data_IF_850645870794
#
_entry.id   IF_850645870794
#
_cell.length_a   1.000
_cell.length_b   1.000
_cell.length_c   1.000
_cell.angle_alpha   90.00
_cell.angle_beta   90.00
_cell.angle_gamma   90.00
#
_symmetry.space_group_name_H-M   'P 1'
#
loop_
_entity.id
_entity.type
_entity.pdbx_description
1 polymer ?
#
# COMPACT_ATOMS: atom_id res chain seq x y z
N UNK A 1 25.49 -18.68 -21.33
CA UNK A 1 24.56 -19.33 -20.86
C UNK A 1 24.26 -18.90 -19.49
N UNK A 2 23.29 -17.72 -19.51
CA UNK A 2 22.93 -17.68 -18.18
C UNK A 2 21.57 -18.51 -17.76
N UNK A 3 21.41 -19.08 -16.61
CA UNK A 3 20.60 -19.46 -15.89
C UNK A 3 19.11 -18.61 -15.95
N UNK A 4 18.56 -18.53 -16.52
CA UNK A 4 16.87 -18.06 -16.21
C UNK A 4 15.95 -18.60 -15.11
N UNK A 5 16.88 -18.84 -13.60
CA UNK A 5 16.02 -18.94 -12.98
C UNK A 5 14.92 -18.57 -13.31
N UNK A 6 13.76 -19.02 -13.11
CA UNK A 6 12.23 -18.48 -12.95
C UNK A 6 11.77 -17.90 -11.77
N UNK A 7 11.86 -17.00 -11.35
CA UNK A 7 11.34 -16.44 -9.87
C UNK A 7 9.94 -16.84 -9.81
N UNK A 8 9.98 -17.39 -8.71
CA UNK A 8 8.70 -17.64 -8.72
C UNK A 8 7.67 -16.74 -8.75
N UNK A 9 6.36 -16.74 -9.08
CA UNK A 9 5.46 -15.70 -9.43
C UNK A 9 4.81 -15.53 -8.06
N UNK A 10 5.05 -14.59 -7.29
CA UNK A 10 4.06 -14.63 -5.58
C UNK A 10 3.22 -14.07 -6.34
N UNK A 11 2.18 -15.14 -5.91
CA UNK A 11 0.65 -15.28 -6.36
C UNK A 11 -0.21 -13.63 -5.40
N UNK A 12 0.54 -12.79 -4.92
CA UNK A 12 -0.45 -11.79 -4.46
C UNK A 12 -1.39 -11.42 -4.82
N UNK A 13 -2.60 -11.25 -4.15
CA UNK A 13 -3.20 -10.24 -4.89
C UNK A 13 -3.54 -9.34 -4.39
N UNK A 14 -3.57 -7.68 -5.70
CA UNK A 14 -3.89 -6.82 -5.43
C UNK A 14 -5.12 -6.62 -5.64
N UNK A 15 -5.88 -5.55 -4.21
CA UNK A 15 -7.47 -4.91 -4.29
C UNK A 15 -7.36 -3.92 -4.72
N UNK A 16 -7.59 -3.15 -5.59
CA UNK A 16 -7.65 -2.11 -6.49
C UNK A 16 -8.85 -1.00 -6.70
N UNK A 17 -8.58 -0.08 -6.42
CA UNK A 17 -9.88 1.31 -5.82
C UNK A 17 -9.35 2.19 -7.21
N UNK A 18 -10.40 2.77 -7.79
CA UNK A 18 -10.31 3.82 -9.02
C UNK A 18 -11.47 4.26 -8.68
N UNK A 19 -11.49 5.46 -9.86
CA UNK A 19 -12.34 6.36 -9.60
C UNK A 19 -14.07 5.91 -10.10
N UNK A 20 -14.43 4.72 -10.28
CA UNK A 20 -15.49 4.16 -10.32
C UNK A 20 -15.49 3.45 -8.63
N UNK A 21 -14.84 3.22 -7.35
CA UNK A 21 -14.86 3.00 -6.42
C UNK A 21 -14.98 4.62 -5.48
N UNK A 22 -14.90 5.86 -6.38
CA UNK A 22 -14.94 7.08 -5.72
C UNK A 22 -13.82 7.96 -5.40
N UNK A 23 -12.90 7.37 -6.47
CA UNK A 23 -11.35 8.01 -6.15
C UNK A 23 -11.76 9.37 -7.04
N UNK A 24 -11.76 10.74 -6.38
CA UNK A 24 -11.74 12.19 -7.15
C UNK A 24 -10.92 12.35 -8.38
N UNK A 25 -9.87 11.38 -8.81
CA UNK A 25 -9.07 11.54 -9.88
C UNK A 25 -8.43 9.54 -10.04
N UNK A 26 -7.84 9.23 -10.95
CA UNK A 26 -7.25 8.57 -11.24
C UNK A 26 -5.69 8.21 -10.55
N UNK A 27 -4.65 9.52 -10.92
CA UNK A 27 -3.53 9.64 -10.26
C UNK A 27 -3.66 10.18 -8.58
N UNK A 28 -3.13 9.30 -7.96
CA UNK A 28 -2.96 9.06 -6.60
C UNK A 28 -1.41 9.47 -6.35
N UNK A 29 -0.88 11.11 -5.88
CA UNK A 29 0.34 11.43 -6.02
C UNK A 29 0.99 11.23 -4.71
N UNK A 30 0.14 11.33 -3.73
CA UNK A 30 0.82 10.77 -1.79
C UNK A 30 -0.52 10.17 -1.11
N UNK A 31 -0.08 8.97 -0.44
CA UNK A 31 -0.56 8.57 0.54
C UNK A 31 -0.08 8.28 2.05
N UNK A 32 -0.66 8.72 3.08
CA UNK A 32 -0.20 8.52 4.63
C UNK A 32 -1.64 8.15 5.36
N UNK A 33 -0.95 7.57 6.54
CA UNK A 33 -1.92 7.53 7.01
C UNK A 33 -1.76 8.00 8.71
N UNK A 34 -2.98 8.55 9.17
CA UNK A 34 -3.35 9.31 10.35
C UNK A 34 -3.43 8.69 11.38
N UNK A 35 -3.31 8.63 12.92
CA UNK A 35 -3.02 8.02 13.75
C UNK A 35 -4.52 7.50 14.04
N UNK A 36 -5.46 7.60 13.55
CA UNK A 36 -7.07 7.16 14.03
C UNK A 36 -7.17 5.81 12.88
N UNK A 37 -6.50 5.74 11.63
CA UNK A 37 -6.46 5.04 10.63
C UNK A 37 -7.05 4.91 9.82
N UNK A 38 -7.66 6.11 9.28
CA UNK A 38 -7.64 6.74 7.75
C UNK A 38 -6.57 6.76 7.19
N UNK A 39 -7.06 6.69 6.26
CA UNK A 39 -5.84 7.12 4.67
C UNK A 39 -6.04 8.15 4.41
N UNK A 40 -4.78 8.91 3.81
CA UNK A 40 -5.14 10.54 3.36
C UNK A 40 -5.00 10.27 2.15
N UNK A 41 -5.00 10.73 0.82
CA UNK A 41 -4.87 10.35 -0.68
C UNK A 41 -4.69 12.13 -1.10
N UNK A 42 -3.27 12.62 -1.62
CA UNK A 42 -3.10 13.33 -2.88
C UNK A 42 -3.37 13.32 -4.08
N UNK A 43 -4.08 13.86 -4.63
CA UNK A 43 -4.70 13.29 -6.01
C UNK A 43 -4.91 14.89 -6.86
N UNK A 44 -4.69 14.44 -8.09
CA UNK A 44 -4.68 16.16 -9.21
C UNK A 44 -6.37 16.45 -8.85
N UNK A 45 -7.39 15.61 -8.16
CA UNK A 45 -8.52 16.51 -7.64
C UNK A 45 -8.75 16.60 -6.59
N UNK A 46 -8.22 17.23 -5.47
CA UNK A 46 -8.27 18.02 -4.21
C UNK A 46 -7.73 16.66 -3.02
N UNK A 47 -8.04 16.48 -1.96
CA UNK A 47 -7.41 15.93 -0.74
C UNK A 47 -8.54 14.78 -0.56
N UNK A 48 -8.18 13.50 -0.43
CA UNK A 48 -9.05 12.25 -0.11
C UNK A 48 -9.13 11.73 1.30
N UNK A 49 -10.17 12.00 1.95
CA UNK A 49 -9.70 10.99 2.89
C UNK A 49 -10.89 9.64 3.02
N UNK A 50 -9.96 7.64 3.17
CA UNK A 50 -10.37 6.97 3.25
C UNK A 50 -10.56 6.37 4.38
N UNK A 51 -11.66 5.66 4.77
CA UNK A 51 -12.02 5.11 5.53
C UNK A 51 -11.90 3.57 5.88
N UNK A 52 -11.27 2.81 4.29
CA UNK A 52 -11.49 1.27 4.48
C UNK A 52 -13.06 1.29 3.40
N UNK A 53 -14.21 2.48 3.85
CA UNK A 53 -15.18 1.76 2.39
C UNK A 53 -15.85 3.18 2.08
N UNK A 54 -15.83 4.23 2.33
CA UNK A 54 -16.35 5.23 1.65
C UNK A 54 -14.57 6.40 1.47
N UNK A 55 -15.02 7.47 0.60
CA UNK A 55 -14.18 8.65 0.18
C UNK A 55 -14.84 9.40 0.72
N UNK A 56 -14.30 10.68 1.44
CA UNK A 56 -14.44 12.31 1.63
C UNK A 56 -13.50 13.26 0.91
N UNK A 57 -14.14 14.04 0.12
CA UNK A 57 -13.03 14.36 -0.66
C UNK A 57 -13.30 16.31 -0.62
N UNK A 58 -12.25 16.83 -0.26
CA UNK A 58 -11.86 18.11 0.15
C UNK A 58 -11.18 19.15 -1.26
N UNK A 59 -11.90 20.00 -1.99
CA UNK A 59 -11.43 20.63 -2.57
C UNK A 59 -11.67 22.12 -2.28
N UNK A 60 -10.75 22.95 -3.48
CA UNK A 60 -10.90 24.36 -3.10
C UNK A 60 -12.16 25.25 -3.26
N UNK A 61 -12.36 25.57 -2.59
CA UNK A 61 -13.75 26.17 -2.32
C UNK A 61 -13.79 28.39 -2.35
N UNK A 62 -14.77 28.79 -2.27
CA UNK A 62 -14.33 30.23 -2.03
C UNK A 62 -14.50 30.58 -0.91
N UNK A 63 -14.11 29.63 -0.10
CA UNK A 63 -13.76 30.55 1.33
C UNK A 63 -12.16 30.23 1.28
N UNK A 64 -11.66 31.19 2.64
CA UNK A 64 -10.53 32.01 2.85
C UNK A 64 -9.80 30.59 3.78
N UNK A 65 -10.46 29.92 3.96
CA UNK A 65 -9.72 28.21 4.66
C UNK A 65 -10.13 27.03 3.78
N UNK A 66 -9.85 27.15 2.49
CA UNK A 66 -9.98 25.97 2.14
C UNK A 66 -8.92 26.01 1.24
N UNK A 67 -8.54 24.79 0.58
CA UNK A 67 -7.68 24.49 -0.24
C UNK A 67 -7.27 25.05 -1.38
N UNK A 68 -5.59 25.69 -1.50
CA UNK A 68 -5.18 27.17 -2.55
C UNK A 68 -5.30 26.14 -3.82
N UNK A 69 -4.97 24.82 -3.40
CA UNK A 69 -5.00 24.35 -5.02
C UNK A 69 -5.13 22.94 -5.15
N UNK A 70 -6.17 22.77 -6.13
CA UNK A 70 -6.46 21.13 -6.00
C UNK A 70 -5.70 20.27 -6.69
N UNK A 71 -4.15 20.24 -7.84
CA UNK A 71 -3.38 19.64 -7.66
C UNK A 71 -2.41 19.20 -6.28
N UNK A 72 -2.87 18.06 -5.77
CA UNK A 72 -1.72 17.73 -4.15
C UNK A 72 -0.74 17.17 -4.93
N UNK A 73 0.49 17.29 -4.36
CA UNK A 73 1.73 16.67 -5.09
C UNK A 73 2.55 15.83 -3.49
N UNK A 74 1.93 16.84 -2.26
CA UNK A 74 3.20 15.77 -1.16
C UNK A 74 2.31 16.13 0.26
N UNK A 75 2.06 14.77 1.02
CA UNK A 75 1.55 15.07 2.10
C UNK A 75 2.75 14.77 3.03
N UNK A 76 2.16 15.18 4.52
CA UNK A 76 3.01 14.54 5.60
C UNK A 76 2.12 14.75 6.80
N UNK A 77 1.99 14.02 7.52
CA UNK A 77 1.14 14.19 8.89
C UNK A 77 2.25 14.25 10.29
N UNK A 78 1.90 15.47 10.97
CA UNK A 78 2.65 16.17 12.03
C UNK A 78 1.87 15.13 13.25
N UNK A 79 2.41 14.85 14.04
CA UNK A 79 2.44 13.87 15.13
C UNK A 79 1.00 14.34 15.87
N UNK A 80 0.57 15.66 16.24
CA UNK A 80 -0.41 16.30 16.82
C UNK A 80 -1.95 16.55 16.36
N UNK A 81 -1.95 16.04 15.15
CA UNK A 81 -3.18 16.44 14.24
C UNK A 81 -3.17 17.53 13.12
N UNK A 82 -1.97 17.82 12.56
CA UNK A 82 -2.14 18.82 11.26
C UNK A 82 -1.42 17.90 9.94
N UNK A 83 -2.03 17.64 9.20
CA UNK A 83 -1.66 17.58 7.77
C UNK A 83 -1.70 18.13 7.03
N UNK A 84 -0.02 18.26 6.84
CA UNK A 84 0.27 19.38 6.04
C UNK A 84 0.36 18.86 4.31
N UNK A 85 0.27 19.50 3.45
CA UNK A 85 -0.33 19.83 2.20
C UNK A 85 0.34 20.43 1.24
N UNK A 86 1.25 19.53 0.11
CA UNK A 86 1.95 20.51 -0.23
C UNK A 86 1.42 20.41 -1.77
N UNK A 87 0.85 21.29 -2.46
CA UNK A 87 0.05 21.91 -3.68
C UNK A 87 0.89 22.17 -4.97
N UNK A 88 0.55 22.16 -6.01
CA UNK A 88 1.24 22.40 -7.56
C UNK A 88 0.60 24.09 -7.71
N UNK A 89 1.71 24.47 -7.20
CA UNK A 89 1.20 26.16 -7.31
C UNK A 89 0.55 27.36 -6.33
N UNK A 90 0.15 26.40 -5.43
CA UNK A 90 -0.98 26.88 -4.33
C UNK A 90 -0.28 26.97 -3.18
N UNK A 91 1.50 26.22 -2.84
CA UNK A 91 2.12 26.07 -2.18
C UNK A 91 1.71 25.32 -0.93
N UNK A 92 1.84 25.61 0.43
CA UNK A 92 1.28 24.30 1.82
C UNK A 92 0.24 25.38 2.03
N UNK A 93 -0.40 23.76 2.47
CA UNK A 93 -1.87 24.05 3.22
C UNK A 93 -1.69 23.25 4.32
N UNK A 94 -2.57 23.67 5.11
CA UNK A 94 -2.32 22.72 6.45
C UNK A 94 -3.92 22.69 7.04
N UNK A 95 -4.38 21.01 6.98
CA UNK A 95 -5.68 20.73 7.25
C UNK A 95 -5.47 20.11 8.92
N UNK A 96 -6.32 20.56 10.04
CA UNK A 96 -6.69 20.24 10.68
C UNK A 96 -7.38 19.02 11.19
N UNK A 97 -6.68 17.64 11.66
CA UNK A 97 -7.67 16.59 11.34
C UNK A 97 -9.04 16.50 12.43
N UNK A 98 -9.09 17.30 13.48
CA UNK A 98 -9.42 17.17 14.71
C UNK A 98 -11.01 17.89 13.91
N UNK A 99 -10.59 18.97 14.04
CA UNK A 99 -11.77 20.11 13.54
C UNK A 99 -12.04 19.64 12.03
N UNK A 100 -11.49 18.99 11.09
CA UNK A 100 -11.58 18.57 9.96
C UNK A 100 -11.98 19.72 8.83
N UNK A 101 -11.14 21.28 9.00
CA UNK A 101 -11.20 22.20 8.37
C UNK A 101 -9.45 22.44 7.90
N UNK A 102 -9.52 23.14 6.95
CA UNK A 102 -8.16 23.85 6.46
C UNK A 102 -7.89 25.09 7.62
N UNK A 103 -6.67 25.08 7.91
CA UNK A 103 -5.89 26.13 8.64
C UNK A 103 -5.00 26.77 8.39
N UNK A 104 -4.49 27.41 7.22
CA UNK A 104 -4.11 28.08 6.58
C UNK A 104 -3.47 28.99 7.07
N UNK A 105 -4.32 30.27 7.48
CA UNK A 105 -4.20 31.85 7.99
C UNK A 105 -3.72 31.63 9.33
N UNK A 106 -4.10 30.69 10.13
CA UNK A 106 -4.07 30.96 11.05
C UNK A 106 -2.86 30.33 11.94
N UNK A 107 -2.35 28.91 11.17
CA UNK A 107 -0.93 28.09 11.36
C UNK A 107 -0.19 28.64 10.48
N UNK A 108 -0.03 29.14 9.49
CA UNK A 108 0.99 29.55 8.73
C UNK A 108 1.38 30.85 8.21
N UNK A 109 2.32 31.09 9.27
CA UNK A 109 2.16 32.54 9.23
C UNK A 109 3.60 32.77 8.17
N UNK A 110 3.75 32.37 7.24
CA UNK A 110 4.55 32.37 5.88
C UNK A 110 4.52 33.69 4.91
N UNK A 111 5.06 33.72 4.14
CA UNK A 111 5.23 34.84 3.21
C UNK A 111 4.52 34.59 1.79
N UNK A 112 4.08 35.70 1.04
CA UNK A 112 3.65 35.73 -0.14
C UNK A 112 4.25 34.82 -1.13
N UNK A 113 5.10 34.41 -1.12
CA UNK A 113 6.37 34.15 -2.04
C UNK A 113 6.41 32.12 -2.17
N UNK A 114 6.27 31.70 -0.96
CA UNK A 114 5.90 29.80 -0.94
C UNK A 114 4.50 29.97 -1.16
N UNK A 115 3.31 30.91 -1.28
CA UNK A 115 1.71 30.57 -1.69
C UNK A 115 2.19 30.16 -2.75
N UNK A 116 2.80 30.55 -3.91
CA UNK A 116 3.22 30.58 -5.19
C UNK A 116 3.73 29.11 -5.59
N UNK A 117 4.47 28.40 -4.96
CA UNK A 117 5.23 27.34 -5.03
C UNK A 117 4.79 26.43 -5.31
N UNK A 118 5.36 25.23 -6.39
CA UNK A 118 5.07 23.91 -6.16
C UNK A 118 5.77 23.30 -4.79
N UNK A 119 5.15 22.49 -4.07
CA UNK A 119 5.64 22.16 -3.15
C UNK A 119 6.04 20.14 -3.77
N UNK A 120 7.08 19.89 -3.57
CA UNK A 120 7.34 18.28 -3.98
C UNK A 120 7.31 17.45 -2.81
N UNK A 121 8.40 18.61 -1.60
CA UNK A 121 8.77 17.43 -0.40
C UNK A 121 8.24 18.37 0.51
N UNK A 122 7.80 17.68 2.11
CA UNK A 122 7.72 18.19 3.33
C UNK A 122 7.97 16.76 3.72
N UNK A 123 9.04 17.40 5.02
CA UNK A 123 9.72 16.56 6.10
C UNK A 123 9.80 17.12 7.19
N UNK A 124 9.96 16.79 8.42
CA UNK A 124 10.03 16.82 9.66
C UNK A 124 11.76 16.94 9.93
N UNK A 125 12.14 17.71 10.82
CA UNK A 125 13.27 18.05 10.93
C UNK A 125 13.29 18.08 12.44
N UNK A 126 14.64 18.12 12.89
CA UNK A 126 15.26 17.70 14.17
C UNK A 126 14.42 19.63 15.05
N UNK A 127 14.32 19.41 16.56
CA UNK A 127 13.69 20.49 17.11
C UNK A 127 12.74 21.48 16.28
N UNK A 128 11.43 20.85 16.30
CA UNK A 128 9.81 21.30 15.66
C UNK A 128 10.28 21.83 14.21
N UNK A 129 11.33 21.72 13.64
CA UNK A 129 11.21 22.34 12.17
C UNK A 129 10.32 21.64 10.79
N UNK A 130 10.05 22.32 9.96
CA UNK A 130 9.20 21.70 9.06
C UNK A 130 9.86 22.03 7.90
N UNK A 131 11.07 20.87 7.24
CA UNK A 131 11.72 21.24 5.80
C UNK A 131 10.50 21.17 4.62
N UNK A 132 10.36 22.11 3.96
CA UNK A 132 9.51 21.90 2.58
C UNK A 132 10.89 22.30 1.35
N UNK A 133 10.44 21.20 0.47
CA UNK A 133 10.83 21.12 -0.64
C UNK A 133 10.27 21.81 -1.79
N UNK A 134 10.50 22.89 -2.87
CA UNK A 134 9.72 23.75 -3.99
C UNK A 134 10.91 23.16 -4.79
N UNK A 135 9.85 23.66 -6.28
CA UNK A 135 10.18 24.00 -7.41
C UNK A 135 11.79 25.20 -7.92
N UNK A 136 11.78 26.12 -6.61
CA UNK A 136 12.80 27.06 -6.41
C UNK A 136 13.63 26.89 -5.59
N UNK A 137 13.85 25.60 -4.64
CA UNK A 137 14.75 25.50 -2.96
C UNK A 137 13.95 25.26 -2.31
N UNK A 138 14.57 25.30 -0.97
CA UNK A 138 14.17 24.79 0.39
C UNK A 138 13.69 25.89 1.20
N UNK A 139 12.58 25.32 1.54
CA UNK A 139 12.18 26.62 2.94
C UNK A 139 12.31 25.81 4.17
N UNK A 140 12.25 26.41 5.40
CA UNK A 140 12.71 25.73 6.76
C UNK A 140 11.39 26.83 7.30
N UNK A 141 10.76 26.13 8.15
CA UNK A 141 9.42 26.41 8.81
C UNK A 141 9.96 25.78 10.40
N UNK A 142 9.33 27.23 10.97
CA UNK A 142 9.79 26.59 12.89
C UNK A 142 8.46 26.98 13.35
N UNK A 143 8.15 25.88 14.53
CA UNK A 143 6.85 25.36 14.99
C UNK A 143 7.25 26.72 16.31
N UNK A 144 6.10 27.46 16.31
CA UNK A 144 6.02 28.42 17.66
C UNK A 144 4.54 28.26 18.06
N UNK A 145 4.53 28.08 19.08
CA UNK A 145 3.35 27.50 20.14
C UNK A 145 2.68 26.15 19.05
N UNK A 146 1.31 27.15 18.79
CA UNK A 146 -0.02 26.10 17.87
C UNK A 146 0.67 26.05 16.10
N UNK A 147 1.34 27.62 15.95
CA UNK A 147 1.68 28.15 14.50
C UNK A 147 2.88 27.79 14.08
N UNK A 148 3.62 27.84 12.61
CA UNK A 148 4.45 27.49 12.43
C UNK A 148 5.22 28.78 11.75
N UNK A 149 6.53 29.60 11.95
CA UNK A 149 6.29 30.88 11.06
C UNK A 149 7.87 30.36 10.21
N UNK A 150 8.08 31.46 9.32
CA UNK A 150 9.33 31.14 8.17
C UNK A 150 10.55 31.31 9.04
N UNK A 151 11.18 31.03 8.77
CA UNK A 151 12.45 31.21 9.19
C UNK A 151 13.65 31.31 8.24
N UNK A 152 13.67 30.37 7.00
CA UNK A 152 14.73 30.67 6.76
C UNK A 152 14.13 30.13 4.97
N UNK A 153 14.98 30.65 4.04
CA UNK A 153 14.91 29.75 2.71
C UNK A 153 16.63 29.43 2.00
N UNK A 154 16.73 28.86 1.51
CA UNK A 154 17.65 27.93 0.88
C UNK A 154 17.59 28.10 -0.73
N UNK A 155 18.26 29.34 -1.48
CA UNK A 155 17.87 29.26 -3.18
C UNK A 155 18.54 27.84 -3.76
N UNK A 156 18.24 28.24 -5.05
CA UNK A 156 19.14 27.77 -6.37
C UNK A 156 19.33 26.00 -5.82
N UNK A 157 18.43 25.64 -5.52
CA UNK A 157 18.20 23.89 -5.56
C UNK A 157 16.64 23.61 -6.19
N UNK A 158 16.55 23.50 -7.39
CA UNK A 158 15.71 23.77 -8.72
C UNK A 158 15.08 22.14 -8.21
N UNK A 159 13.42 22.02 -8.10
CA UNK A 159 12.72 20.93 -7.71
C UNK A 159 13.41 20.01 -6.64
N UNK A 160 13.33 20.19 -5.57
CA UNK A 160 13.72 19.78 -4.26
C UNK A 160 12.68 18.35 -4.21
N UNK A 161 12.79 17.33 -4.49
CA UNK A 161 11.84 16.07 -4.34
C UNK A 161 12.20 15.04 -3.14
N UNK A 162 12.99 15.43 -2.57
CA UNK A 162 13.23 15.08 -1.04
C UNK A 162 14.07 14.99 -0.57
N UNK A 163 14.07 15.15 0.98
CA UNK A 163 14.99 15.93 2.20
C UNK A 163 15.09 14.67 3.24
N UNK A 164 16.36 14.72 3.42
CA UNK A 164 17.23 13.54 4.46
C UNK A 164 17.81 14.83 5.50
N UNK A 165 17.44 14.52 7.09
CA UNK A 165 18.55 15.21 7.50
C UNK A 165 19.47 14.16 8.19
N UNK A 166 20.46 14.22 7.79
CA UNK A 166 21.72 13.08 7.83
C UNK A 166 22.43 13.59 9.46
N UNK A 167 22.64 14.83 9.79
CA UNK A 167 23.10 14.94 10.92
C UNK A 167 22.52 16.30 11.34
N UNK A 168 22.98 16.60 12.69
CA UNK A 168 22.80 18.17 13.20
C UNK A 168 23.23 19.28 12.25
N UNK A 169 24.37 18.46 11.47
CA UNK A 169 24.73 20.03 10.72
C UNK A 169 24.47 19.38 8.99
N UNK A 170 24.04 18.73 8.63
CA UNK A 170 24.08 18.33 7.03
C UNK A 170 22.52 17.54 7.19
N UNK A 171 22.40 17.99 6.11
CA UNK A 171 21.29 17.99 4.90
C UNK A 171 21.32 17.45 3.67
N UNK A 172 20.58 16.36 3.71
CA UNK A 172 20.50 16.09 2.08
C UNK A 172 19.50 15.96 1.41
N UNK A 173 19.37 16.28 0.03
CA UNK A 173 18.29 16.92 -0.79
C UNK A 173 18.24 16.28 -2.27
N UNK A 174 17.42 15.54 -2.49
CA UNK A 174 17.85 15.68 -4.07
C UNK A 174 16.66 16.34 -4.85
N UNK A 175 16.96 16.60 -6.07
CA UNK A 175 16.82 17.27 -7.03
C UNK A 175 16.84 16.46 -8.80
N UNK A 176 16.54 17.79 -9.71
CA UNK A 176 16.34 17.15 -10.60
C UNK A 176 17.50 17.14 -11.58
N UNK A 177 18.12 17.78 -10.53
CA UNK A 177 19.66 18.24 -11.16
C UNK A 177 20.89 17.50 -10.30
N UNK A 178 20.55 16.70 -8.80
CA UNK A 178 21.61 16.23 -8.15
C UNK A 178 21.12 15.77 -7.11
N UNK A 179 22.09 15.11 -6.27
CA UNK A 179 21.93 15.25 -5.07
C UNK A 179 22.90 16.02 -4.32
N UNK A 180 22.37 17.24 -3.87
CA UNK A 180 22.90 17.92 -3.09
C UNK A 180 22.90 17.80 -1.42
N UNK A 181 24.48 18.04 -0.80
CA UNK A 181 24.67 18.17 0.62
C UNK A 181 24.41 19.30 0.76
N UNK A 182 23.82 20.12 1.81
CA UNK A 182 23.60 21.03 2.47
C UNK A 182 24.22 20.97 4.17
N UNK A 183 25.25 22.03 3.89
CA UNK A 183 25.03 22.43 5.33
C UNK A 183 24.31 23.52 5.87
N UNK A 184 23.54 22.91 7.33
CA UNK A 184 22.74 23.99 7.75
C UNK A 184 23.23 25.55 8.20
N UNK A 185 24.52 25.31 8.71
CA UNK A 185 24.84 26.86 9.29
C UNK A 185 25.35 27.76 8.21
N UNK A 186 25.92 27.07 7.10
CA UNK A 186 26.41 28.16 6.48
C UNK A 186 25.65 28.44 4.95
N UNK A 187 24.61 27.21 4.92
CA UNK A 187 23.55 27.26 3.85
C UNK A 187 24.52 26.90 2.52
N UNK A 188 25.35 26.85 2.31
CA UNK A 188 25.71 26.54 1.51
C UNK A 188 25.89 24.87 0.89
N UNK A 189 25.24 24.43 -0.46
CA UNK A 189 25.08 23.77 -1.06
C UNK A 189 25.93 23.28 -1.83
N UNK A 190 26.38 21.71 -1.40
CA UNK A 190 27.53 20.87 -2.64
C UNK A 190 26.61 19.34 -3.01
N UNK A 191 27.15 19.92 -4.94
CA UNK A 191 26.74 18.87 -5.16
C UNK A 191 27.36 17.46 -5.32
N UNK A 192 26.86 16.22 -4.58
CA UNK A 192 27.65 15.24 -4.38
C UNK A 192 27.52 14.30 -5.80
N UNK A 193 26.06 13.89 -6.23
CA UNK A 193 26.27 13.22 -7.53
C UNK A 193 25.46 14.23 -8.48
N UNK A 194 25.53 14.09 -9.59
CA UNK A 194 24.79 14.88 -10.48
C UNK A 194 23.41 13.71 -10.93
N UNK A 195 22.61 14.41 -11.94
CA UNK A 195 21.35 13.47 -12.49
C UNK A 195 20.27 13.97 -11.97
N UNK A 196 18.70 13.91 -12.27
CA UNK A 196 17.81 13.74 -11.71
C UNK A 196 17.14 12.44 -10.61
N UNK A 197 17.49 12.98 -9.46
CA UNK A 197 16.82 11.64 -8.45
C UNK A 197 15.29 12.79 -7.93
N UNK A 198 14.59 11.24 -7.50
CA UNK A 198 13.64 11.46 -6.99
C UNK A 198 12.96 11.45 -5.59
N UNK A 199 13.86 10.14 -5.07
CA UNK A 199 13.69 9.77 -3.69
C UNK A 199 14.40 9.06 -2.81
N UNK A 200 15.08 9.59 -1.60
CA UNK A 200 15.87 8.47 -0.81
C UNK A 200 14.90 7.96 0.56
N UNK A 201 15.74 6.85 0.85
CA UNK A 201 15.00 6.07 2.16
C UNK A 201 16.43 5.63 2.50
N UNK A 202 16.59 5.24 4.02
CA UNK A 202 17.30 4.49 4.56
C UNK A 202 17.86 3.73 4.98
N UNK A 203 18.14 2.57 4.59
CA UNK A 203 18.25 1.50 4.42
C UNK A 203 19.20 0.92 5.86
N UNK A 204 20.64 1.99 6.56
CA UNK A 204 20.59 1.69 7.89
C UNK A 204 21.48 3.16 8.00
N UNK A 205 21.99 2.83 9.24
CA UNK A 205 22.92 4.40 9.94
C UNK A 205 23.80 4.81 8.74
N UNK A 206 24.53 3.77 8.09
CA UNK A 206 25.55 4.21 7.13
C UNK A 206 25.10 3.87 5.23
N UNK A 207 24.12 3.36 5.37
CA UNK A 207 23.29 3.52 4.06
C UNK A 207 22.09 3.82 3.99
N UNK A 208 22.14 4.39 2.77
CA UNK A 208 20.95 5.31 2.06
C UNK A 208 21.03 4.76 0.54
N UNK A 209 19.18 3.86 0.41
CA UNK A 209 19.19 3.81 -1.21
C UNK A 209 18.49 5.47 -1.96
N UNK A 210 19.08 5.54 -2.94
CA UNK A 210 18.43 6.85 -3.43
C UNK A 210 17.95 6.36 -5.05
N UNK A 211 16.70 6.83 -5.66
CA UNK A 211 16.43 6.45 -6.44
C UNK A 211 16.18 7.95 -7.66
N UNK A 212 16.13 7.47 -8.99
CA UNK A 212 15.80 8.67 -9.81
C UNK A 212 15.59 7.88 -11.29
N UNK A 213 15.95 8.83 -12.46
CA UNK A 213 15.76 8.60 -14.04
C UNK A 213 16.90 7.37 -14.38
N UNK A 214 18.09 7.66 -13.94
CA UNK A 214 19.18 6.64 -13.68
C UNK A 214 19.15 5.54 -13.13
N UNK A 215 18.59 4.85 -12.41
CA UNK A 215 18.27 3.90 -11.80
C UNK A 215 17.89 4.13 -9.83
N UNK A 216 18.09 2.79 -9.35
CA UNK A 216 18.30 2.97 -7.75
C UNK A 216 19.65 2.51 -7.51
N UNK A 217 20.56 3.33 -6.49
CA UNK A 217 22.00 3.14 -6.15
C UNK A 217 21.81 3.12 -4.57
N UNK A 218 22.59 2.41 -4.21
CA UNK A 218 23.17 2.43 -2.72
C UNK A 218 24.47 3.08 -2.38
N UNK A 219 23.69 3.99 -1.59
CA UNK A 219 24.95 4.92 -1.09
C UNK A 219 25.36 4.25 0.63
N UNK A 220 26.87 4.07 0.57
CA UNK A 220 27.57 3.60 2.20
C UNK A 220 28.66 4.68 2.52
N UNK A 221 28.41 5.23 3.30
CA UNK A 221 29.56 5.94 4.37
C UNK A 221 30.94 5.44 4.46
N UNK A 222 32.08 5.97 3.81
CA UNK A 222 33.07 5.44 3.19
C UNK A 222 33.04 4.22 1.89
N UNK A 223 31.96 4.03 1.66
CA UNK A 223 32.16 2.73 0.58
C UNK A 223 31.75 3.67 -0.99
N UNK A 224 31.26 4.39 -0.87
CA UNK A 224 30.85 5.78 -2.14
C UNK A 224 29.53 4.65 -2.96
N UNK A 225 29.22 5.10 -4.11
CA UNK A 225 28.09 4.46 -4.44
C UNK A 225 28.22 3.15 -5.37
N UNK A 226 26.72 2.43 -5.58
CA UNK A 226 26.97 1.33 -6.44
C UNK A 226 25.46 1.37 -6.26
N UNK A 227 25.42 0.57 -7.91
CA UNK A 227 24.06 0.53 -9.03
C UNK A 227 23.90 -0.72 -8.20
N UNK A 228 22.33 -0.54 -8.53
CA UNK A 228 21.67 -1.84 -7.93
C UNK A 228 20.24 -2.09 -8.73
N UNK A 229 19.55 -1.14 -9.27
CA UNK A 229 19.15 -1.69 -10.73
C UNK A 229 18.74 -0.44 -11.66
N UNK A 230 18.82 -0.79 -12.86
CA UNK A 230 18.70 0.48 -13.91
C UNK A 230 17.28 0.23 -14.84
N UNK A 231 16.62 0.80 -13.96
CA UNK A 231 15.03 1.30 -14.22
C UNK A 231 14.71 2.50 -13.61
N UNK A 232 14.22 3.61 -14.35
CA UNK A 232 13.36 4.93 -13.80
C UNK A 232 12.56 4.62 -12.22
N UNK A 233 13.60 5.23 -11.16
CA UNK A 233 12.71 4.88 -9.63
C UNK A 233 11.96 6.09 -9.53
N UNK A 234 10.59 6.20 -9.29
CA UNK A 234 10.04 7.08 -8.95
C UNK A 234 9.47 7.18 -7.19
N UNK A 235 10.00 5.63 -6.72
CA UNK A 235 9.70 6.18 -5.12
C UNK A 235 9.78 4.66 -4.55
N UNK A 236 10.46 4.91 -3.13
CA UNK A 236 11.17 3.49 -2.21
C UNK A 236 10.46 3.71 -1.26
N UNK A 237 10.23 2.22 -0.32
CA UNK A 237 9.45 2.24 0.59
C UNK A 237 10.33 0.81 1.68
N UNK A 238 10.39 0.84 2.68
CA UNK A 238 10.77 0.15 3.37
C UNK A 238 10.29 0.03 4.78
N UNK A 239 9.32 -1.62 4.48
CA UNK A 239 8.08 -1.96 5.54
C UNK A 239 8.48 -2.13 6.71
N UNK A 240 7.91 -2.68 7.32
CA UNK A 240 8.53 -3.04 9.12
C UNK A 240 8.62 -4.52 9.14
N UNK A 241 8.53 -5.03 8.07
CA UNK A 241 8.73 -6.73 7.98
C UNK A 241 10.41 -6.23 7.22
N UNK A 242 11.03 -5.15 7.07
CA UNK A 242 12.31 -4.76 6.23
C UNK A 242 12.46 -5.17 4.92
N UNK A 243 10.90 -5.71 4.44
CA UNK A 243 11.35 -5.31 3.02
C UNK A 243 11.16 -4.61 2.04
N UNK A 244 12.06 -4.39 1.21
CA UNK A 244 11.97 -3.02 0.30
C UNK A 244 11.22 -3.13 -0.95
N UNK A 245 10.60 -2.00 -1.11
CA UNK A 245 9.86 -2.06 -2.30
C UNK A 245 10.23 -0.87 -2.96
N UNK A 246 10.08 -1.04 -4.23
CA UNK A 246 10.65 0.11 -5.42
C UNK A 246 9.42 0.07 -6.56
N UNK A 247 9.09 1.35 -6.32
CA UNK A 247 8.44 1.61 -7.24
C UNK A 247 8.60 2.41 -8.69
N UNK A 248 8.20 2.16 -9.79
CA UNK A 248 9.25 3.26 -10.98
C UNK A 248 7.77 3.75 -11.93
N UNK A 249 8.64 4.56 -12.25
CA UNK A 249 7.78 4.83 -13.67
C UNK A 249 7.09 4.35 -14.75
N UNK A 250 7.90 3.12 -15.36
CA UNK A 250 7.00 2.44 -16.22
C UNK A 250 6.72 1.14 -16.11
N UNK A 251 7.93 0.38 -14.95
CA UNK A 251 8.40 -1.04 -15.20
C UNK A 251 7.37 -1.74 -13.83
N UNK A 252 6.74 -0.96 -13.31
CA UNK A 252 5.67 -1.45 -11.98
C UNK A 252 6.76 -1.52 -10.82
N UNK A 253 6.70 -2.77 -10.30
CA UNK A 253 7.02 -2.78 -8.55
C UNK A 253 7.86 -3.66 -8.51
N UNK A 254 8.73 -3.34 -8.07
CA UNK A 254 10.01 -4.34 -7.34
C UNK A 254 10.18 -4.77 -5.94
N UNK A 255 10.46 -6.03 -5.82
CA UNK A 255 10.24 -6.49 -4.50
C UNK A 255 11.77 -6.88 -4.08
N UNK A 256 12.49 -6.47 -2.68
CA UNK A 256 14.02 -7.16 -2.08
C UNK A 256 13.91 -7.44 -0.94
N UNK A 257 14.80 -8.03 -0.64
CA UNK A 257 14.82 -8.32 0.69
C UNK A 257 15.92 -6.77 1.27
N UNK A 258 16.23 -7.35 2.81
CA UNK A 258 16.78 -6.40 3.52
C UNK A 258 18.35 -6.13 2.65
N UNK A 259 18.38 -7.58 1.86
CA UNK A 259 20.37 -7.52 1.57
C UNK A 259 20.41 -6.97 0.06
N UNK A 260 19.60 -6.56 -0.38
CA UNK A 260 19.09 -6.43 -1.81
C UNK A 260 19.08 -7.27 -2.32
N UNK A 261 18.50 -8.42 -2.67
CA UNK A 261 18.09 -9.52 -3.21
C UNK A 261 17.03 -9.28 -3.88
N UNK A 262 16.78 -9.23 -5.02
CA UNK A 262 15.59 -8.57 -5.91
C UNK A 262 14.64 -10.63 -5.65
N UNK A 263 13.66 -10.52 -5.16
CA UNK A 263 12.70 -11.23 -4.58
C UNK A 263 11.76 -11.71 -5.62
N UNK A 264 10.86 -10.38 -5.89
CA UNK A 264 9.31 -10.34 -7.25
C UNK A 264 9.34 -9.17 -7.72
N UNK A 265 8.50 -9.32 -8.94
CA UNK A 265 8.42 -8.00 -10.40
C UNK A 265 6.68 -8.25 -10.17
N UNK A 266 6.03 -6.86 -9.87
CA UNK A 266 4.82 -6.79 -10.28
C UNK A 266 4.70 -6.17 -11.10
N UNK A 267 3.63 -5.79 -11.97
CA UNK A 267 3.49 -5.21 -13.30
C UNK A 267 1.61 -5.34 -13.43
N UNK A 268 1.03 -4.09 -13.88
CA UNK A 268 -0.01 -3.60 -14.54
C UNK A 268 -0.09 -5.37 -15.59
N UNK A 269 -1.45 -5.90 -15.56
CA UNK A 269 -1.65 -7.34 -16.05
C UNK A 269 -2.61 -7.25 -17.11
N UNK A 270 -2.42 -7.89 -18.12
CA UNK A 270 -3.71 -8.10 -19.14
C UNK A 270 -4.39 -8.17 -19.01
N UNK A 271 -5.67 -7.75 -19.44
CA UNK A 271 -7.01 -7.80 -19.29
C UNK A 271 -7.56 -9.07 -18.94
N UNK A 272 -6.95 -10.32 -18.67
CA UNK A 272 -7.66 -11.41 -18.11
C UNK A 272 -7.08 -11.94 -16.78
N UNK A 273 -6.31 -10.87 -16.73
CA UNK A 273 -5.51 -11.47 -14.86
C UNK A 273 -6.37 -9.65 -13.80
N UNK A 274 -7.20 -10.46 -13.63
CA UNK A 274 -7.87 -9.38 -12.81
C UNK A 274 -7.13 -9.08 -10.93
N UNK A 275 -5.95 -9.90 -11.34
CA UNK A 275 -5.23 -9.59 -9.99
C UNK A 275 -3.47 -9.20 -9.55
N UNK A 276 -3.27 -7.81 -10.87
CA UNK A 276 -2.53 -6.98 -11.14
C UNK A 276 -2.16 -5.91 -10.32
N UNK A 277 -1.26 -5.04 -10.71
CA UNK A 277 -1.38 -3.97 -10.32
C UNK A 277 -2.41 -2.82 -10.83
N UNK A 278 -2.44 -1.65 -10.35
CA UNK A 278 -3.90 -0.86 -11.06
C UNK A 278 -2.91 -0.37 -12.40
N UNK A 279 -1.75 0.11 -12.40
CA UNK A 279 -0.95 1.00 -13.16
C UNK A 279 0.43 0.42 -12.80
N UNK A 280 1.45 0.56 -13.86
CA UNK A 280 2.99 0.32 -13.68
C UNK A 280 3.46 1.55 -13.06
N UNK A 281 2.90 2.85 -13.36
CA UNK A 281 3.48 4.26 -12.74
C UNK A 281 3.43 4.27 -11.34
N UNK A 282 4.25 3.66 -10.65
CA UNK A 282 4.47 4.26 -9.11
C UNK A 282 4.17 5.72 -8.82
N UNK A 283 3.53 6.13 -7.82
CA UNK A 283 3.82 7.57 -7.41
C UNK A 283 3.96 7.47 -5.67
N UNK A 284 3.63 6.60 -4.99
CA UNK A 284 3.53 6.46 -3.54
C UNK A 284 3.42 5.18 -3.19
N UNK A 285 3.96 5.27 -1.78
CA UNK A 285 3.20 3.95 -0.57
C UNK A 285 3.04 4.46 0.41
N UNK A 286 2.05 4.14 1.29
CA UNK A 286 2.39 3.89 2.72
C UNK A 286 1.70 2.49 3.14
N UNK A 287 2.59 2.01 3.77
CA UNK A 287 2.30 0.65 5.35
C UNK A 287 0.95 1.31 5.85
N UNK A 288 0.38 0.88 6.18
CA UNK A 288 -0.88 0.86 7.16
C UNK A 288 -0.12 -0.23 8.48
N UNK A 289 -1.10 0.71 9.66
CA UNK A 289 -1.43 -0.11 10.65
C UNK A 289 -1.28 -1.89 10.97
N UNK A 290 -2.50 -2.06 10.08
CA UNK A 290 -2.67 -3.51 9.78
C UNK A 290 -1.03 -4.17 8.82
N UNK A 291 -0.64 -3.66 8.76
CA UNK A 291 0.25 -4.12 7.65
C UNK A 291 0.41 -4.60 6.47
N UNK A 292 -0.74 -3.63 5.86
CA UNK A 292 -0.79 -3.58 4.48
C UNK A 292 0.11 -2.48 3.97
N UNK A 293 0.37 -2.64 2.11
CA UNK A 293 0.69 -1.96 1.37
C UNK A 293 0.02 -1.24 0.73
N UNK A 294 -0.09 -0.12 0.63
CA UNK A 294 -1.05 0.76 -0.29
C UNK A 294 0.26 1.48 -1.26
N UNK A 295 -0.08 1.30 -2.63
CA UNK A 295 0.40 1.71 -3.80
C UNK A 295 -0.49 2.46 -4.29
N UNK A 296 0.27 3.99 -4.47
CA UNK A 296 -0.88 5.13 -5.49
C UNK A 296 0.10 4.74 -6.08
N UNK A 297 -0.30 4.76 -7.94
CA UNK A 297 -0.30 4.90 -8.93
C UNK A 297 -0.84 5.93 -10.10
N UNK A 298 -0.47 5.97 -11.84
CA UNK A 298 -1.21 7.07 -11.91
C UNK A 298 -2.89 6.32 -12.39
N UNK A 299 -3.04 5.67 -12.14
CA UNK A 299 -4.27 5.15 -12.42
C UNK A 299 -4.69 3.89 -11.47
N UNK A 300 -4.88 4.93 -10.21
CA UNK A 300 -5.99 4.29 -8.78
C UNK A 300 -5.06 3.77 -7.95
N UNK A 301 -5.13 3.25 -7.04
CA UNK A 301 -4.47 2.86 -6.04
C UNK A 301 -4.77 1.43 -5.96
N UNK A 302 -3.72 0.69 -5.58
CA UNK A 302 -3.27 -0.60 -5.58
C UNK A 302 -3.49 -1.53 -3.89
N UNK A 303 -4.14 -2.14 -3.04
CA UNK A 303 -3.66 -2.47 -2.06
C UNK A 303 -2.98 -3.66 -1.98
N UNK A 304 -1.99 -4.13 -1.09
CA UNK A 304 -1.67 -5.58 -0.96
C UNK A 304 -1.25 -6.16 0.76
N UNK A 305 -1.55 -6.72 0.71
CA UNK A 305 -1.61 -7.83 2.20
C UNK A 305 -0.04 -8.24 2.54
N UNK A 306 0.83 -7.57 3.52
CA UNK A 306 2.48 -7.99 3.57
C UNK A 306 2.29 -9.39 4.39
N UNK A 307 1.44 -9.36 5.47
CA UNK A 307 1.84 -10.53 6.26
C UNK A 307 0.78 -11.53 6.61
N UNK A 308 -0.57 -11.12 6.23
CA UNK A 308 -1.89 -11.65 6.65
C UNK A 308 -1.84 -13.29 5.67
N UNK A 309 -2.39 -14.58 6.40
CA UNK A 309 -3.02 -15.35 5.66
C UNK A 309 -4.32 -14.42 5.02
N UNK A 310 -3.57 -14.79 3.58
CA UNK A 310 -4.66 -14.25 2.63
C UNK A 310 -6.31 -15.42 3.18
N UNK A 311 -7.29 -14.69 3.37
CA UNK A 311 -8.64 -15.34 3.18
C UNK A 311 -8.86 -16.35 1.93
N UNK A 312 -9.03 -17.40 1.62
CA UNK A 312 -8.23 -17.84 0.53
C UNK A 312 -10.57 -18.12 0.38
N UNK A 313 -11.07 -17.71 -0.64
CA UNK A 313 -12.12 -17.67 -1.15
C UNK A 313 -12.51 -18.84 -1.86
N UNK A 314 -13.26 -19.95 -1.10
CA UNK A 314 -13.60 -21.37 -2.36
C UNK A 314 -14.84 -20.60 -2.64
N UNK A 315 -14.96 -20.61 -3.71
CA UNK A 315 -15.92 -20.46 -4.52
C UNK A 315 -16.43 -21.56 -5.06
N UNK A 316 -17.59 -21.74 -4.97
CA UNK A 316 -18.23 -23.19 -6.09
C UNK A 316 -18.27 -23.20 -7.02
N UNK A 317 -18.63 -21.83 -7.95
CA UNK A 317 -18.89 -21.59 -9.12
C UNK A 317 -17.68 -22.18 -10.36
N UNK A 318 -17.01 -23.35 -9.95
CA UNK A 318 -16.33 -23.99 -10.64
C UNK A 318 -17.03 -25.39 -11.18
N UNK A 319 -18.22 -25.57 -10.56
CA UNK A 319 -18.89 -26.95 -11.08
C UNK A 319 -19.25 -26.67 -12.45
N UNK A 320 -18.32 -27.22 -13.79
CA UNK A 320 -18.35 -27.04 -15.10
C UNK A 320 -19.81 -27.47 -15.47
N UNK A 321 -20.46 -27.98 -14.66
CA UNK A 321 -21.93 -28.50 -14.60
C UNK A 321 -23.71 -27.89 -14.54
N UNK A 322 -22.76 -26.26 -14.34
CA UNK A 322 -23.84 -25.60 -14.11
C UNK A 322 -24.55 -25.30 -15.11
N UNK A 323 -26.13 -25.56 -15.86
CA UNK A 323 -26.67 -24.88 -16.41
C UNK A 323 -27.18 -23.78 -16.63
N UNK A 324 -27.29 -22.62 -17.38
CA UNK A 324 -27.58 -21.18 -17.49
C UNK A 324 -28.72 -21.31 -16.93
N UNK A 325 -29.20 -20.52 -15.54
CA UNK A 325 -30.14 -19.85 -14.87
C UNK A 325 -30.05 -21.22 -13.43
N UNK A 326 -29.81 -21.91 -13.39
CA UNK A 326 -29.68 -22.15 -12.33
C UNK A 326 -28.80 -21.75 -11.01
N UNK A 327 -29.18 -21.00 -9.94
CA UNK A 327 -29.02 -20.33 -9.10
C UNK A 327 -28.24 -21.40 -7.65
N UNK A 328 -27.22 -21.15 -7.32
CA UNK A 328 -26.27 -22.32 -6.41
C UNK A 328 -26.57 -21.52 -5.17
N UNK A 329 -27.59 -21.87 -4.52
CA UNK A 329 -27.56 -21.80 -3.02
C UNK A 329 -26.53 -22.01 -1.93
N UNK A 330 -25.44 -21.54 -2.17
CA UNK A 330 -23.72 -22.15 -1.73
C UNK A 330 -23.87 -21.71 0.34
N UNK A 331 -25.20 -21.56 0.86
CA UNK A 331 -24.88 -21.14 2.34
C UNK A 331 -23.88 -22.38 3.09
N UNK A 332 -22.60 -22.31 3.27
CA UNK A 332 -21.75 -22.84 4.25
C UNK A 332 -22.49 -22.62 5.52
N UNK A 333 -23.02 -24.13 6.31
CA UNK A 333 -23.82 -24.09 7.44
C UNK A 333 -22.69 -24.45 8.77
N UNK A 334 -21.53 -25.06 8.47
CA UNK A 334 -20.91 -25.88 9.44
C UNK A 334 -19.30 -26.27 8.57
N UNK A 335 -18.26 -26.50 9.23
CA UNK A 335 -17.18 -27.20 9.07
C UNK A 335 -16.69 -27.67 10.53
N UNK A 336 -15.58 -28.71 9.67
CA UNK A 336 -14.93 -29.72 10.65
C UNK A 336 -13.31 -30.12 10.00
N UNK A 337 -12.64 -29.70 10.78
CA UNK A 337 -11.22 -30.16 10.19
C UNK A 337 -11.03 -31.28 11.14
N UNK A 338 -10.46 -32.38 10.46
CA UNK A 338 -10.09 -33.86 10.63
C UNK A 338 -8.40 -33.94 11.39
N UNK A 339 -8.02 -34.83 11.71
CA UNK A 339 -6.89 -35.41 11.90
C UNK A 339 -5.67 -34.79 11.08
N UNK A 340 -6.10 -35.47 9.21
CA UNK A 340 -4.86 -34.92 8.38
C UNK A 340 -4.75 -33.76 7.90
N UNK A 341 -5.64 -32.77 8.72
CA UNK A 341 -5.78 -31.57 8.30
C UNK A 341 -6.59 -31.23 6.94
N UNK A 342 -7.87 -31.90 6.49
CA UNK A 342 -8.72 -32.09 5.71
C UNK A 342 -9.68 -31.20 6.52
N UNK A 343 -10.58 -30.70 5.38
CA UNK A 343 -11.54 -29.62 5.87
C UNK A 343 -12.53 -30.30 5.13
N UNK A 344 -13.75 -30.49 5.88
CA UNK A 344 -15.47 -31.10 5.49
C UNK A 344 -16.04 -30.08 5.70
N UNK A 345 -16.98 -29.48 4.39
CA UNK A 345 -17.92 -28.02 4.24
C UNK A 345 -19.32 -28.90 4.32
N UNK A 346 -20.45 -28.60 5.65
CA UNK A 346 -21.51 -28.94 5.17
C UNK A 346 -22.18 -27.50 4.89
N UNK A 347 -23.13 -27.46 3.78
CA UNK A 347 -23.83 -26.91 3.18
C UNK A 347 -25.46 -26.54 3.17
N UNK A 348 -26.19 -25.87 3.27
CA UNK A 348 -27.67 -26.12 2.80
C UNK A 348 -28.03 -26.81 1.52
N UNK A 349 -28.75 -27.47 1.48
CA UNK A 349 -29.67 -28.53 0.21
C UNK A 349 -28.51 -28.69 -0.52
N UNK A 350 -27.24 -29.18 -0.62
CA UNK A 350 -26.08 -29.65 -1.50
C UNK A 350 -25.04 -30.29 -1.00
N UNK A 351 -24.25 -30.68 -1.78
CA UNK A 351 -23.43 -32.17 -0.88
C UNK A 351 -22.31 -31.73 -0.04
N UNK A 352 -22.02 -32.53 0.69
CA UNK A 352 -20.73 -32.74 1.71
C UNK A 352 -19.76 -32.54 0.79
N UNK A 353 -18.69 -31.75 1.24
CA UNK A 353 -17.33 -31.45 0.53
C UNK A 353 -16.64 -31.29 1.43
N UNK A 354 -15.45 -31.82 0.65
CA UNK A 354 -14.14 -31.86 1.60
C UNK A 354 -13.01 -31.49 0.78
N UNK A 355 -12.23 -30.44 1.44
CA UNK A 355 -11.06 -29.44 0.93
C UNK A 355 -9.55 -30.55 1.82
N UNK A 356 -9.00 -30.86 0.86
CA UNK A 356 -7.68 -31.03 1.28
C UNK A 356 -6.87 -30.00 0.98
N UNK A 357 -6.18 -29.77 2.12
CA UNK A 357 -5.32 -28.27 2.60
C UNK A 357 -4.06 -28.68 1.78
N UNK A 358 -3.82 -30.01 1.77
CA UNK A 358 -2.07 -29.75 1.34
C UNK A 358 -2.21 -30.20 0.07
N UNK A 359 -2.92 -30.80 -0.73
CA UNK A 359 -3.31 -30.72 -2.37
C UNK A 359 -3.98 -29.57 -3.14
N UNK A 360 -4.85 -29.14 -1.82
CA UNK A 360 -5.21 -28.32 -2.57
C UNK A 360 -6.72 -28.75 -3.55
N UNK A 361 -7.31 -29.69 -3.27
CA UNK A 361 -8.36 -30.61 -4.06
C UNK A 361 -8.96 -30.61 -3.08
N UNK A 362 -10.41 -30.16 -3.77
CA UNK A 362 -11.93 -30.07 -3.51
C UNK A 362 -12.68 -31.05 -3.95
N UNK A 363 -12.82 -31.94 -2.72
CA UNK A 363 -13.96 -33.82 -3.75
C UNK A 363 -15.46 -33.03 -3.04
N UNK A 364 -16.55 -33.58 -3.83
CA UNK A 364 -17.79 -33.53 -3.37
C UNK A 364 -18.25 -35.20 -3.43
N UNK A 365 -18.89 -35.00 -2.12
CA UNK A 365 -19.34 -36.31 -1.36
C UNK A 365 -21.02 -36.09 -2.12
N UNK A 366 -21.36 -36.76 -3.47
CA UNK A 366 -22.92 -36.34 -3.75
C UNK A 366 -23.67 -37.70 -3.42
N UNK A 367 -25.06 -37.60 -3.85
CA UNK A 367 -25.81 -38.81 -3.52
C UNK A 367 -26.08 -39.60 -4.02
N UNK A 368 -25.06 -40.23 -4.95
CA UNK A 368 -24.48 -41.70 -5.39
C UNK A 368 -23.68 -42.15 -4.42
N UNK A 369 -22.72 -41.50 -3.49
CA UNK A 369 -21.67 -41.79 -2.67
C UNK A 369 -22.31 -41.97 -1.61
N UNK A 370 -23.34 -40.88 -1.10
CA UNK A 370 -23.93 -41.15 0.36
C UNK A 370 -25.52 -40.74 -0.29
N UNK A 371 -26.06 -41.88 0.31
CA UNK A 371 -27.54 -41.36 -0.25
C UNK A 371 -28.13 -40.86 0.66
N UNK A 372 -27.84 -41.00 1.73
CA UNK A 372 -28.24 -41.00 2.75
C UNK A 372 -28.23 -38.82 3.47
N UNK A 373 -27.31 -38.38 2.50
CA UNK A 373 -27.10 -36.89 2.52
C UNK A 373 -27.03 -36.33 1.50
N UNK A 374 -27.84 -37.06 0.55
CA UNK A 374 -28.68 -36.21 -0.47
C UNK A 374 -29.75 -35.48 -0.27
N UNK A 375 -29.78 -34.15 -0.65
CA UNK A 375 -30.77 -33.07 -0.68
C UNK A 375 -30.66 -32.63 0.72
N UNK A 376 -29.79 -32.87 1.91
CA UNK A 376 -29.86 -31.95 3.82
C UNK A 376 -28.64 -31.33 3.35
N UNK A 377 -29.43 -30.49 4.22
CA UNK A 377 -28.61 -29.35 5.12
C UNK A 377 -28.10 -29.65 6.25
N UNK A 378 -27.04 -30.15 6.02
CA UNK A 378 -25.78 -30.20 6.96
C UNK A 378 -25.22 -29.46 8.30
N UNK A 379 -25.93 -29.39 9.31
CA UNK A 379 -26.05 -28.41 10.54
C UNK A 379 -24.83 -28.38 11.73
N UNK A 380 -24.45 -29.66 11.24
CA UNK A 380 -23.07 -30.09 12.30
C UNK A 380 -22.28 -31.21 12.07
N UNK A 381 -21.22 -31.29 12.72
CA UNK A 381 -20.08 -31.92 12.87
C UNK A 381 -19.86 -32.79 14.35
N UNK A 382 -19.69 -33.50 14.51
CA UNK A 382 -18.92 -34.02 15.82
C UNK A 382 -17.82 -35.23 15.44
N UNK A 383 -17.00 -35.49 16.07
CA UNK A 383 -16.01 -36.08 16.12
C UNK A 383 -16.40 -37.29 17.58
N UNK A 384 -16.40 -38.04 17.40
CA UNK A 384 -16.62 -38.91 19.26
C UNK A 384 -15.27 -39.82 19.33
N UNK A 385 -15.02 -39.71 20.84
CA UNK A 385 -13.96 -40.61 21.37
C UNK A 385 -13.05 -41.70 20.95
N UNK A 386 -13.95 -42.37 19.59
CA UNK A 386 -13.81 -43.62 19.05
C UNK A 386 -13.67 -43.08 17.43
N UNK A 387 -13.11 -41.99 17.52
CA UNK A 387 -12.99 -41.41 16.12
C UNK A 387 -14.13 -41.37 15.07
N UNK A 388 -15.44 -41.91 15.52
CA UNK A 388 -16.57 -41.76 13.96
C UNK A 388 -16.71 -40.52 14.21
N UNK A 389 -16.57 -39.74 13.15
CA UNK A 389 -17.63 -38.01 12.73
C UNK A 389 -19.11 -38.41 12.61
N UNK A 390 -19.78 -38.17 13.63
CA UNK A 390 -21.10 -37.92 12.95
C UNK A 390 -21.60 -36.48 12.18
N UNK A 391 -22.52 -36.78 11.22
CA UNK A 391 -23.20 -35.86 10.56
C UNK A 391 -24.72 -35.61 10.94
N UNK A 392 -24.69 -34.10 11.57
CA UNK A 392 -26.65 -34.16 11.57
C UNK A 392 -26.69 -33.23 10.38
N UNK A 393 -27.92 -33.56 10.36
CA UNK A 393 -28.74 -32.77 9.19
C UNK A 393 -29.69 -32.41 9.75
N UNK A 394 -30.63 -31.55 9.10
CA UNK A 394 -31.93 -30.60 9.53
C UNK A 394 -33.15 -30.99 9.88
N UNK A 395 -33.39 -32.53 8.49
CA UNK A 395 -34.38 -33.18 8.61
C UNK A 395 -34.20 -34.71 9.36
N UNK A 396 -33.62 -34.15 11.01
CA UNK A 396 -33.64 -35.53 11.64
C UNK A 396 -33.34 -37.05 11.43
N UNK A 397 -32.03 -36.61 10.46
CA UNK A 397 -31.28 -37.89 10.44
C UNK A 397 -29.90 -38.01 10.41
N UNK A 398 -29.47 -38.89 11.72
CA UNK A 398 -28.28 -39.35 12.00
C UNK A 398 -27.50 -39.93 10.82
N UNK A 399 -26.44 -39.45 10.22
CA UNK A 399 -25.49 -40.96 9.87
C UNK A 399 -24.28 -40.49 10.61
N UNK A 400 -23.29 -41.77 10.33
CA UNK A 400 -22.09 -41.53 11.19
C UNK A 400 -21.07 -42.22 10.00
N UNK A 401 -19.88 -41.56 9.90
CA UNK A 401 -18.80 -42.42 9.05
C UNK A 401 -17.74 -42.77 9.62
N UNK A 402 -17.35 -43.92 9.77
CA UNK A 402 -16.11 -43.97 10.13
C UNK A 402 -15.12 -43.30 9.44
N UNK A 403 -14.01 -42.83 10.78
CA UNK A 403 -12.74 -41.89 9.90
C UNK A 403 -11.92 -43.04 9.30
N UNK A 404 -11.92 -44.83 8.94
CA UNK A 404 -11.37 -45.41 8.26
C UNK A 404 -12.27 -45.69 6.84
N UNK A 405 -13.46 -45.43 6.94
CA UNK A 405 -14.21 -45.50 6.01
C UNK A 405 -13.96 -44.37 4.72
N UNK A 406 -13.44 -43.38 5.38
CA UNK A 406 -13.14 -41.97 4.35
C UNK A 406 -12.22 -42.24 3.42
N UNK A 407 -11.36 -43.46 2.96
CA UNK A 407 -10.38 -43.92 2.03
C UNK A 407 -11.23 -44.57 0.84
N UNK A 408 -12.12 -45.24 1.67
CA UNK A 408 -13.07 -45.45 0.28
C UNK A 408 -14.17 -44.50 -0.59
N UNK A 409 -14.12 -43.32 -0.14
CA UNK A 409 -14.67 -42.21 -0.67
C UNK A 409 -14.01 -41.20 -1.32
N UNK A 410 -12.53 -41.39 -1.44
CA UNK A 410 -11.37 -40.95 -1.60
C UNK A 410 -10.53 -41.57 -3.01
#
# INVERSE_FOLDING_TARGET
MAASGALAQDQRLFKNLTVSDGLPHSEITSIIQDKTGFLWLGTLNGLTRYDGNSMKTYIRDNSSNSLSNIRIISLYHDSDSLLFIGTEGGGLNVFNLYKESFENTAILKVESELSSQIVYAIRKGINEKIWVGTDTGLWVLQKQGTSFSYQEYIPNIPMVTDIKEVDQDILWVTSNTGVYEINKHTRQARLLFDHHWACMQDLSLDATLIGGADGLFLYTRGGGWRKILDVNIATICITSNHEIWIGTMNDGLFKFSHDLKLLATYQYGHIWQSKGLSNNHIRAFCEDFSGNLWIGTRNGMSKLTLGGKEFEVYNSILDENLREGQTVRNKTATFFEDEDGRLWIGSQATDLRILDRKTQKLQTIDARRAPELANETISAFFLDRKGNLWIGTWAVSYTHLRAHETDQYL
#
